data_IF_214201319044
#
_entry.id   IF_214201319044
#
_cell.length_a   1.000
_cell.length_b   1.000
_cell.length_c   1.000
_cell.angle_alpha   90.00
_cell.angle_beta   90.00
_cell.angle_gamma   90.00
#
_symmetry.space_group_name_H-M   'P 1'
#
loop_
_entity.id
_entity.type
_entity.pdbx_description
1 polymer ?
#
# COMPACT_ATOMS: atom_id res chain seq x y z
N UNK A 1 0.06 11.39 -8.77
CA UNK A 1 -0.12 10.04 -9.61
C UNK A 1 -1.56 10.47 -9.04
N UNK A 2 -2.88 10.11 -9.36
CA UNK A 2 -4.22 10.06 -9.04
C UNK A 2 -4.94 8.74 -8.21
N UNK A 3 -5.09 9.33 -6.91
CA UNK A 3 -5.77 7.83 -6.34
C UNK A 3 -7.23 8.09 -5.09
N UNK A 4 -7.64 7.22 -5.03
CA UNK A 4 -9.01 7.21 -4.54
C UNK A 4 -9.41 7.37 -2.96
N UNK A 5 -8.10 6.67 -2.28
CA UNK A 5 -7.96 6.67 -0.78
C UNK A 5 -6.64 6.95 -0.50
N UNK A 6 -6.64 7.16 1.00
CA UNK A 6 -5.39 7.16 1.58
C UNK A 6 -5.25 6.06 2.38
N UNK A 7 -4.26 5.70 2.76
CA UNK A 7 -3.98 4.74 4.00
C UNK A 7 -2.69 5.13 4.90
N UNK A 8 -3.18 5.83 6.27
CA UNK A 8 -1.04 6.31 6.70
C UNK A 8 -1.20 5.27 7.71
N UNK A 9 0.46 4.20 7.29
CA UNK A 9 0.38 3.50 7.98
C UNK A 9 2.08 3.87 8.86
N UNK A 10 1.95 4.84 8.98
CA UNK A 10 3.11 5.59 9.96
C UNK A 10 2.97 5.32 11.37
N UNK A 11 4.21 4.68 11.87
CA UNK A 11 4.62 4.23 13.05
C UNK A 11 3.86 2.82 13.53
N UNK A 12 3.48 2.01 12.59
CA UNK A 12 3.19 0.87 12.94
C UNK A 12 3.68 0.13 12.15
N UNK A 13 3.74 -1.71 13.23
CA UNK A 13 5.19 -2.54 12.40
C UNK A 13 4.71 -3.81 12.68
N UNK A 14 5.77 -4.46 12.22
CA UNK A 14 5.47 -6.02 11.95
C UNK A 14 4.26 -6.56 11.28
N UNK A 15 3.30 -7.59 11.13
CA UNK A 15 2.11 -7.72 10.71
C UNK A 15 1.09 -6.25 10.32
N UNK A 16 0.81 -5.58 11.08
CA UNK A 16 -0.10 -4.75 10.83
C UNK A 16 -0.50 -3.79 10.38
N UNK A 17 0.84 -3.40 9.49
CA UNK A 17 0.99 -2.73 7.77
C UNK A 17 -0.33 -3.57 6.85
N UNK A 18 0.64 -4.81 6.63
CA UNK A 18 -0.72 -5.77 5.69
C UNK A 18 -1.84 -6.11 5.94
N UNK A 19 -2.25 -6.32 7.35
CA UNK A 19 -3.80 -6.67 7.85
C UNK A 19 -4.03 -5.17 7.37
N UNK A 20 -3.82 -3.77 8.10
CA UNK A 20 -4.80 -2.84 7.19
C UNK A 20 -5.18 -2.48 5.99
N UNK A 21 -3.64 -2.94 5.32
CA UNK A 21 -3.74 -2.96 3.60
C UNK A 21 -4.81 -4.03 3.39
N UNK A 22 -5.22 -4.90 3.65
CA UNK A 22 -5.94 -6.09 3.33
C UNK A 22 -7.07 -5.53 3.54
N UNK A 23 -7.82 -5.22 4.74
CA UNK A 23 -8.79 -4.74 4.79
C UNK A 23 -9.43 -3.13 4.66
N UNK A 24 -8.66 -2.72 3.77
CA UNK A 24 -8.77 -1.05 2.66
C UNK A 24 -9.20 -1.80 1.78
N UNK A 25 -8.09 -2.48 0.97
CA UNK A 25 -8.54 -3.18 -0.47
C UNK A 25 -9.98 -3.88 -0.51
N UNK A 26 -10.15 -4.43 0.88
CA UNK A 26 -11.56 -5.10 0.27
C UNK A 26 -12.70 -4.25 0.52
N UNK A 27 -12.47 -2.84 1.19
CA UNK A 27 -13.66 -1.91 0.96
C UNK A 27 -13.67 -0.94 -0.80
N UNK A 28 -12.51 -1.02 -1.81
CA UNK A 28 -12.35 -1.07 -3.29
C UNK A 28 -12.66 -1.60 -4.03
N UNK A 29 -12.88 -0.66 -4.92
CA UNK A 29 -13.98 -1.33 -5.85
C UNK A 29 -12.70 -1.56 -7.31
N UNK A 30 -12.86 -2.26 -7.93
CA UNK A 30 -11.88 -2.56 -9.16
C UNK A 30 -11.31 -1.32 -9.71
N UNK A 31 -10.15 -1.50 -10.29
CA UNK A 31 -10.13 -0.32 -10.75
C UNK A 31 -9.40 0.91 -9.82
N UNK A 32 -10.17 1.10 -8.28
CA UNK A 32 -9.36 1.98 -7.67
C UNK A 32 -8.18 1.82 -6.92
N UNK A 33 -7.49 3.43 -6.89
CA UNK A 33 -5.86 3.07 -6.36
C UNK A 33 -6.41 3.70 -4.90
N UNK A 34 -5.54 2.75 -4.42
CA UNK A 34 -5.14 3.04 -2.63
C UNK A 34 -3.75 3.51 -2.49
N UNK A 35 -3.63 4.92 -2.14
CA UNK A 35 -2.10 5.74 -1.45
C UNK A 35 -1.86 5.02 0.06
N UNK A 36 -0.75 4.01 -0.23
CA UNK A 36 -0.47 3.85 1.36
C UNK A 36 0.78 4.67 1.80
N UNK A 37 1.07 5.03 2.59
CA UNK A 37 1.87 5.47 3.64
C UNK A 37 2.53 4.92 4.59
N UNK A 38 4.13 5.20 4.47
CA UNK A 38 4.44 4.52 5.43
C UNK A 38 6.12 4.61 5.66
N UNK A 39 6.53 4.64 6.97
CA UNK A 39 7.82 5.05 7.60
C UNK A 39 8.71 3.76 7.65
N UNK A 40 8.24 2.57 7.46
CA UNK A 40 9.12 1.56 7.61
C UNK A 40 9.92 0.91 6.47
N UNK A 41 10.59 0.77 6.37
CA UNK A 41 11.40 0.38 5.02
C UNK A 41 11.25 -0.97 4.39
N UNK A 42 11.09 -1.68 5.85
CA UNK A 42 10.31 -3.64 4.98
C UNK A 42 9.75 -3.29 4.04
N UNK A 43 8.49 -2.16 4.44
CA UNK A 43 7.20 -2.06 3.01
C UNK A 43 7.93 -1.79 1.55
N UNK A 44 9.18 -1.67 1.59
CA UNK A 44 9.92 -1.65 0.54
C UNK A 44 9.65 -2.79 -0.97
N UNK A 45 9.93 -4.10 0.75
CA UNK A 45 9.66 -5.65 0.02
C UNK A 45 8.26 -5.97 0.30
N UNK A 46 7.16 -5.93 1.36
CA UNK A 46 6.13 -6.56 1.37
C UNK A 46 5.24 -6.26 1.02
N UNK A 47 5.23 -4.73 0.48
CA UNK A 47 3.84 -4.04 -0.85
C UNK A 47 3.63 -5.04 -2.03
N UNK A 48 5.19 -5.21 -2.64
CA UNK A 48 4.97 -5.57 -3.92
C UNK A 48 4.73 -7.43 -3.70
N UNK A 49 5.07 -8.04 -2.49
CA UNK A 49 4.60 -9.60 -2.05
C UNK A 49 3.62 -9.08 -2.34
N UNK A 50 2.97 -8.38 -1.54
CA UNK A 50 1.16 -8.95 -1.20
C UNK A 50 0.93 -8.46 -2.87
N UNK A 51 1.09 -7.20 -3.01
CA UNK A 51 0.36 -7.35 -4.57
C UNK A 51 0.56 -8.95 -5.52
N UNK A 52 1.85 -9.14 -5.49
CA UNK A 52 1.84 -10.48 -6.08
C UNK A 52 0.88 -11.41 -5.89
N UNK A 53 0.69 -11.76 -4.30
CA UNK A 53 0.05 -12.66 -4.14
C UNK A 53 -1.25 -12.12 -4.23
N UNK A 54 -1.83 -11.10 -3.97
CA UNK A 54 -3.26 -10.87 -4.02
C UNK A 54 -3.89 -11.01 -5.73
N UNK A 55 -3.04 -10.67 -6.43
CA UNK A 55 -3.24 -10.10 -8.08
C UNK A 55 -3.32 -8.66 -8.12
N UNK A 56 -2.85 -7.81 -7.58
CA UNK A 56 -3.44 -6.64 -7.39
C UNK A 56 -2.10 -5.98 -7.84
N UNK A 57 -2.24 -4.61 -8.71
CA UNK A 57 -1.09 -3.90 -9.50
C UNK A 57 -0.28 -2.86 -8.35
N UNK A 58 1.04 -2.55 -7.89
CA UNK A 58 1.97 -1.90 -8.07
C UNK A 58 1.66 -0.67 -8.94
N UNK A 59 1.03 0.12 -8.71
CA UNK A 59 1.20 1.25 -9.94
C UNK A 59 2.48 1.80 -9.85
N UNK A 60 3.08 2.21 -8.43
CA UNK A 60 4.13 3.23 -8.67
C UNK A 60 4.54 3.40 -6.57
N UNK A 61 5.47 3.64 -7.11
CA UNK A 61 6.15 4.05 -5.38
C UNK A 61 7.27 4.69 -5.02
N UNK A 62 7.30 5.80 -4.13
CA UNK A 62 7.99 6.78 -3.70
C UNK A 62 8.71 6.61 -2.70
N UNK A 63 9.78 7.22 -2.67
CA UNK A 63 10.68 7.23 -0.92
C UNK A 63 11.08 9.16 -1.11
N UNK A 64 10.90 9.35 -0.07
CA UNK A 64 11.27 11.14 0.55
C UNK A 64 11.63 10.96 1.90
N UNK A 65 12.62 11.44 2.45
CA UNK A 65 13.40 11.74 3.51
C UNK A 65 12.42 10.48 4.65
N UNK A 66 12.46 9.38 4.25
CA UNK A 66 12.26 8.44 4.94
C UNK A 66 11.01 8.10 4.55
N UNK A 67 10.10 9.13 4.19
CA UNK A 67 8.66 8.55 4.05
C UNK A 67 8.09 7.69 2.61
N UNK A 68 7.72 6.48 2.65
CA UNK A 68 7.34 6.29 1.98
C UNK A 68 5.95 6.20 1.26
N UNK A 69 5.88 6.00 -0.11
CA UNK A 69 4.40 6.09 -0.47
C UNK A 69 4.01 4.86 -1.25
N UNK A 70 2.94 4.27 -1.70
CA UNK A 70 3.04 3.19 -2.47
C UNK A 70 1.43 3.22 -3.35
N UNK A 71 1.16 3.43 -4.20
CA UNK A 71 0.12 3.42 -5.04
C UNK A 71 -0.42 1.97 -5.69
N UNK A 72 -1.13 1.16 -5.29
CA UNK A 72 -2.16 -0.16 -5.28
C UNK A 72 -3.21 0.15 -6.08
N UNK A 73 -3.37 -0.78 -7.13
CA UNK A 73 -4.62 -0.52 -7.70
C UNK A 73 -5.16 -2.01 -7.48
N UNK A 74 -6.71 -2.39 -7.15
CA UNK A 74 -7.06 -2.88 -7.04
C UNK A 74 -7.63 -3.51 -8.28
N UNK A 75 -7.37 -5.10 -8.38
CA UNK A 75 -7.73 -5.92 -10.05
C UNK A 75 -8.58 -6.77 -9.69
#
# INVERSE_FOLDING_TARGET
>A
MNHDQTLDLNGLCCAEPIIRITRQMKALERGDVLLVLSDKSSMNKDIPAYCRQTGNTLVSSEETHGQMKFWIRKD
#
